data_IF_611630332242
#
_entry.id   IF_611630332242
#
_cell.length_a   1.000
_cell.length_b   1.000
_cell.length_c   1.000
_cell.angle_alpha   90.00
_cell.angle_beta   90.00
_cell.angle_gamma   90.00
#
_symmetry.space_group_name_H-M   'P 1'
#
loop_
_entity.id
_entity.type
_entity.pdbx_description
1 polymer ?
#
# COMPACT_ATOMS: atom_id res chain seq x y z
N UNK A 1 18.22 -6.52 -7.41
CA UNK A 1 18.71 -6.18 -6.17
C UNK A 1 18.29 -7.98 -5.88
N UNK A 2 19.46 -8.18 -4.81
CA UNK A 2 19.33 -9.95 -4.64
C UNK A 2 19.52 -10.18 -3.60
N UNK A 3 18.34 -10.50 -2.78
CA UNK A 3 17.78 -11.17 -1.43
C UNK A 3 18.39 -12.94 -1.61
N UNK A 4 19.65 -13.08 -1.60
CA UNK A 4 20.15 -14.38 -1.70
C UNK A 4 19.57 -15.29 -0.81
N UNK A 5 19.24 -15.10 -0.02
CA UNK A 5 18.67 -16.05 1.56
C UNK A 5 16.79 -16.25 0.69
N UNK A 6 16.21 -15.44 0.03
CA UNK A 6 14.71 -15.62 -0.45
C UNK A 6 15.03 -16.40 -1.90
N UNK A 7 15.90 -16.03 -2.39
CA UNK A 7 16.16 -17.05 -3.60
C UNK A 7 17.29 -17.15 -3.91
N UNK A 8 17.58 -18.49 -3.56
CA UNK A 8 18.94 -19.19 -3.29
C UNK A 8 19.32 -19.50 -4.85
N UNK A 9 18.19 -19.96 -5.59
CA UNK A 9 18.51 -20.78 -6.79
C UNK A 9 17.89 -19.68 -8.22
N UNK A 10 17.62 -18.53 -7.68
CA UNK A 10 17.31 -17.62 -8.71
C UNK A 10 15.81 -17.72 -9.14
N UNK A 11 15.27 -18.46 -9.12
CA UNK A 11 14.17 -19.29 -10.05
C UNK A 11 12.85 -18.15 -9.09
N UNK A 12 12.03 -18.02 -9.98
CA UNK A 12 10.38 -17.47 -9.48
C UNK A 12 10.55 -16.43 -9.37
N UNK A 13 11.18 -15.32 -10.08
CA UNK A 13 11.39 -13.97 -9.87
C UNK A 13 9.62 -13.42 -10.52
N UNK A 14 9.81 -11.97 -10.35
CA UNK A 14 8.88 -11.11 -11.09
C UNK A 14 8.67 -11.26 -12.58
N UNK A 15 9.71 -11.40 -13.15
CA UNK A 15 9.89 -11.30 -14.72
C UNK A 15 9.73 -12.80 -15.57
N UNK A 16 9.64 -13.92 -14.29
CA UNK A 16 9.69 -15.11 -15.08
C UNK A 16 8.12 -15.64 -16.07
N UNK A 17 8.68 -15.81 -17.03
CA UNK A 17 7.54 -16.00 -18.05
C UNK A 17 6.35 -17.42 -17.54
N UNK A 18 5.03 -16.50 -17.03
CA UNK A 18 4.16 -17.73 -16.53
C UNK A 18 2.81 -17.51 -17.81
N UNK A 19 2.10 -18.80 -17.55
CA UNK A 19 0.93 -18.67 -17.94
C UNK A 19 -0.42 -19.23 -17.17
N UNK A 20 -0.86 -18.28 -16.60
CA UNK A 20 -1.59 -16.64 -16.70
C UNK A 20 -0.26 -15.90 -16.71
N UNK A 21 -0.31 -14.43 -16.96
CA UNK A 21 0.91 -13.71 -16.83
C UNK A 21 0.16 -13.21 -15.43
N UNK A 22 0.91 -12.78 -14.41
CA UNK A 22 0.72 -12.37 -12.98
C UNK A 22 0.95 -10.85 -12.70
N UNK A 23 -0.09 -10.16 -12.15
CA UNK A 23 0.33 -9.04 -12.22
C UNK A 23 1.48 -8.68 -10.74
N UNK A 24 1.96 -7.62 -10.21
CA UNK A 24 3.41 -7.63 -9.63
C UNK A 24 2.55 -7.46 -8.14
N UNK A 25 1.63 -7.06 -8.02
CA UNK A 25 0.53 -6.83 -6.79
C UNK A 25 0.27 -8.65 -6.14
N UNK A 26 -0.23 -9.37 -7.54
CA UNK A 26 -0.59 -10.65 -7.17
C UNK A 26 0.70 -11.48 -7.18
N UNK A 27 2.13 -10.93 -7.40
CA UNK A 27 2.99 -11.75 -7.67
C UNK A 27 3.28 -11.47 -5.90
N UNK A 28 3.56 -10.36 -5.54
CA UNK A 28 4.12 -9.93 -4.01
C UNK A 28 2.66 -10.60 -3.07
N UNK A 29 1.32 -10.60 -3.20
CA UNK A 29 0.51 -10.85 -2.07
C UNK A 29 0.99 -12.12 -2.10
N UNK A 30 1.03 -13.25 -3.32
CA UNK A 30 1.74 -14.60 -3.27
C UNK A 30 2.50 -15.06 -2.42
N UNK A 31 3.34 -13.78 -2.71
CA UNK A 31 4.62 -14.09 -1.55
C UNK A 31 4.59 -14.13 0.16
N UNK A 32 3.68 -13.18 0.43
CA UNK A 32 3.56 -12.01 1.67
C UNK A 32 2.65 -12.85 2.25
N UNK A 33 1.43 -13.70 1.50
CA UNK A 33 1.00 -14.63 2.05
C UNK A 33 1.02 -15.80 1.86
N UNK A 34 2.11 -16.60 1.65
CA UNK A 34 2.79 -17.81 1.84
C UNK A 34 2.90 -18.34 2.81
N UNK A 35 2.63 -19.84 3.17
CA UNK A 35 2.97 -20.38 3.59
C UNK A 35 4.09 -20.20 4.65
N UNK A 36 5.27 -20.47 4.19
CA UNK A 36 6.54 -20.04 4.57
C UNK A 36 6.29 -18.37 4.61
N UNK A 37 6.98 -18.15 6.42
CA UNK A 37 6.50 -16.88 7.05
C UNK A 37 8.22 -16.31 6.58
N UNK A 38 8.82 -17.05 5.95
CA UNK A 38 10.47 -16.19 5.27
C UNK A 38 10.45 -15.15 4.56
N UNK A 39 9.01 -14.91 3.73
CA UNK A 39 8.90 -13.65 3.23
C UNK A 39 8.53 -12.17 3.80
N UNK A 40 6.99 -12.45 4.76
CA UNK A 40 6.85 -11.57 5.78
C UNK A 40 7.30 -11.42 6.63
N UNK A 41 8.37 -12.09 7.08
CA UNK A 41 9.38 -12.17 8.33
C UNK A 41 10.26 -11.29 7.81
N UNK A 42 10.77 -11.45 6.70
CA UNK A 42 11.85 -10.43 6.45
C UNK A 42 11.69 -9.06 6.08
N UNK A 43 12.09 -7.82 6.81
CA UNK A 43 11.56 -6.43 6.75
C UNK A 43 12.29 -5.93 5.99
N UNK A 44 13.82 -6.13 5.51
CA UNK A 44 14.38 -5.85 3.87
C UNK A 44 12.99 -5.46 2.88
N UNK A 45 12.99 -6.88 2.81
CA UNK A 45 12.08 -7.63 1.71
C UNK A 45 10.49 -6.52 1.35
N UNK A 46 10.31 -6.52 2.78
CA UNK A 46 8.57 -5.91 2.95
C UNK A 46 9.12 -4.40 2.57
N UNK A 47 9.96 -4.07 2.96
CA UNK A 47 10.13 -2.19 2.64
C UNK A 47 10.39 -1.96 0.84
N UNK A 48 11.32 -3.08 0.36
CA UNK A 48 11.72 -3.29 -1.07
C UNK A 48 10.13 -3.20 -1.75
N UNK A 49 9.41 -4.26 -0.97
CA UNK A 49 8.41 -4.34 -2.03
C UNK A 49 7.36 -3.56 -1.87
N UNK A 50 7.42 -2.76 -0.84
CA UNK A 50 6.21 -1.77 -0.60
C UNK A 50 6.51 -0.64 -1.40
N UNK A 51 8.31 -0.22 -1.56
CA UNK A 51 8.47 1.12 -2.13
C UNK A 51 8.66 0.58 -3.54
N UNK A 52 8.87 -0.85 -3.73
CA UNK A 52 8.49 -1.07 -5.46
C UNK A 52 7.08 -0.55 -5.82
N UNK A 53 6.02 -1.28 -5.05
CA UNK A 53 3.91 -0.92 -5.15
C UNK A 53 4.09 0.48 -4.95
N UNK A 54 4.78 1.38 -5.03
CA UNK A 54 4.27 3.00 -4.62
C UNK A 54 4.88 3.34 -5.81
N UNK A 55 5.97 2.90 -6.13
CA UNK A 55 7.03 3.36 -7.34
C UNK A 55 6.08 3.08 -8.80
N UNK A 56 5.48 1.76 -8.77
CA UNK A 56 4.59 1.29 -10.23
C UNK A 56 2.93 2.03 -10.04
N UNK A 57 2.28 2.12 -9.08
CA UNK A 57 1.34 3.21 -8.68
C UNK A 57 1.38 4.65 -9.48
N UNK A 58 2.91 4.98 -9.09
CA UNK A 58 3.53 6.43 -9.34
C UNK A 58 3.22 6.66 -10.75
N UNK A 59 4.12 5.89 -11.29
CA UNK A 59 4.45 5.66 -12.92
C UNK A 59 2.89 5.71 -14.13
N UNK A 60 1.89 4.45 -12.89
CA UNK A 60 0.59 5.02 -13.91
C UNK A 60 -0.08 5.06 -13.82
N UNK A 61 0.22 6.15 -12.34
CA UNK A 61 -0.74 7.43 -12.08
C UNK A 61 -0.27 8.86 -13.07
N UNK A 62 0.46 8.65 -13.64
CA UNK A 62 2.08 9.60 -14.37
C UNK A 62 0.75 9.39 -15.29
N UNK A 63 0.87 7.98 -15.75
CA UNK A 63 1.06 7.87 -17.38
C UNK A 63 -1.02 8.32 -18.15
N UNK A 64 -1.64 7.95 -16.84
CA UNK A 64 -2.92 7.80 -16.61
C UNK A 64 -3.59 9.41 -16.83
N UNK A 65 -2.62 10.51 -16.06
CA UNK A 65 -2.83 11.91 -15.94
C UNK A 65 -2.29 12.61 -17.01
N UNK A 66 -1.06 12.16 -17.45
CA UNK A 66 -0.96 12.66 -19.19
C UNK A 66 -1.90 11.44 -20.45
N UNK A 67 -2.06 10.74 -20.50
CA UNK A 67 -2.74 10.48 -21.17
C UNK A 67 -4.67 11.24 -21.38
N UNK A 68 -5.19 11.52 -20.17
CA UNK A 68 -6.56 11.68 -20.17
C UNK A 68 -6.37 13.41 -20.60
N UNK A 69 -5.08 13.69 -20.46
CA UNK A 69 -5.39 15.08 -20.69
C UNK A 69 -4.74 15.72 -22.08
N UNK A 70 -4.35 14.32 -22.42
CA UNK A 70 -3.92 14.63 -24.07
C UNK A 70 -5.61 14.59 -24.76
N UNK A 71 -6.23 13.76 -24.04
CA UNK A 71 -7.72 13.38 -24.79
C UNK A 71 -8.74 14.95 -24.62
N UNK A 72 -8.78 15.25 -23.55
CA UNK A 72 -9.34 16.32 -23.34
C UNK A 72 -8.72 17.71 -24.40
N UNK A 73 -7.36 17.62 -24.39
CA UNK A 73 -7.41 18.66 -25.31
C UNK A 73 -7.78 18.78 -26.37
N UNK A 74 -8.79 18.32 -26.90
CA UNK A 74 -9.19 18.22 -28.33
C UNK A 74 -9.45 19.30 -29.08
N UNK A 75 -9.38 20.09 -28.60
CA UNK A 75 -9.49 21.46 -29.49
C UNK A 75 -7.91 21.93 -29.96
N UNK A 76 -6.97 21.79 -28.57
CA UNK A 76 -5.41 22.12 -29.54
C UNK A 76 -4.66 20.88 -29.44
N UNK A 77 -4.60 20.76 -30.78
CA UNK A 77 -3.23 19.47 -31.32
C UNK A 77 -1.97 19.74 -30.54
N UNK A 78 -1.72 19.87 -29.35
CA UNK A 78 -0.39 20.04 -29.15
C UNK A 78 0.13 18.54 -28.23
N UNK A 79 0.09 17.18 -29.67
CA UNK A 79 0.87 16.23 -28.53
C UNK A 79 2.16 16.45 -28.19
N UNK A 80 2.46 16.73 -26.60
CA UNK A 80 3.77 17.04 -26.51
C UNK A 80 4.47 16.06 -26.46
N UNK A 81 5.73 16.26 -27.30
CA UNK A 81 6.90 15.30 -27.80
C UNK A 81 8.09 14.98 -26.73
N UNK A 82 8.45 13.87 -26.33
CA UNK A 82 9.51 13.82 -25.19
C UNK A 82 10.47 14.57 -25.38
N UNK A 83 11.28 15.18 -26.88
CA UNK A 83 11.33 16.31 -27.20
C UNK A 83 11.62 17.20 -27.23
N UNK A 84 10.37 17.84 -26.88
CA UNK A 84 10.38 19.38 -26.52
C UNK A 84 9.62 19.74 -25.13
N UNK A 85 9.59 18.55 -24.24
CA UNK A 85 9.89 18.68 -22.81
C UNK A 85 10.95 19.07 -22.47
N UNK A 86 11.86 18.08 -23.08
CA UNK A 86 13.82 18.46 -22.93
C UNK A 86 14.16 19.44 -23.16
N UNK A 87 13.13 20.20 -23.89
CA UNK A 87 13.94 21.42 -24.48
C UNK A 87 13.45 22.76 -24.30
N UNK A 88 12.37 22.51 -24.02
CA UNK A 88 11.18 24.03 -23.20
C UNK A 88 11.57 24.25 -21.82
N UNK A 89 11.85 25.58 -21.49
CA UNK A 89 11.74 26.12 -20.01
C UNK A 89 10.51 25.29 -19.31
N UNK A 90 10.67 24.11 -18.66
CA UNK A 90 9.37 23.84 -18.14
C UNK A 90 8.29 24.95 -17.37
N UNK A 91 8.77 25.65 -16.78
CA UNK A 91 8.04 26.50 -15.75
C UNK A 91 6.93 27.16 -16.53
N UNK A 92 7.03 27.49 -17.52
CA UNK A 92 5.98 27.99 -18.46
C UNK A 92 4.98 27.26 -19.12
N UNK A 93 4.93 25.78 -19.08
CA UNK A 93 3.61 25.20 -19.79
C UNK A 93 2.43 25.16 -18.97
N UNK A 94 1.49 25.85 -18.71
CA UNK A 94 0.42 25.84 -17.15
C UNK A 94 -0.28 24.52 -17.48
N UNK A 95 -0.34 23.71 -19.18
CA UNK A 95 -0.66 22.42 -19.04
C UNK A 95 0.32 21.68 -18.42
N UNK A 96 1.29 21.93 -18.11
CA UNK A 96 2.30 20.36 -18.09
C UNK A 96 1.96 20.88 -16.25
N UNK A 97 1.77 21.84 -15.57
CA UNK A 97 2.10 22.53 -14.23
C UNK A 97 0.79 21.58 -13.78
N UNK A 98 -1.16 21.75 -14.33
CA UNK A 98 -2.05 21.38 -13.80
C UNK A 98 -1.95 19.70 -14.10
N UNK A 99 -1.13 19.38 -14.98
CA UNK A 99 -1.25 17.42 -15.23
C UNK A 99 0.11 17.22 -14.29
N UNK A 100 1.17 18.00 -13.54
CA UNK A 100 1.76 17.54 -12.33
C UNK A 100 0.80 17.60 -11.65
N UNK A 101 0.36 18.29 -10.80
CA UNK A 101 -1.14 18.71 -9.87
C UNK A 101 -1.78 17.71 -9.74
N UNK A 102 -2.56 17.31 -10.84
CA UNK A 102 -3.13 15.92 -11.23
C UNK A 102 -2.61 14.40 -10.21
N UNK A 103 -1.62 13.76 -10.98
CA UNK A 103 -0.86 13.26 -10.74
C UNK A 103 -0.50 13.09 -8.92
N UNK A 104 0.39 14.49 -8.56
CA UNK A 104 0.79 14.22 -7.41
C UNK A 104 0.16 14.24 -6.03
N UNK A 105 -1.59 14.34 -6.45
CA UNK A 105 -2.12 13.84 -5.56
C UNK A 105 -2.33 12.35 -4.95
N UNK A 106 -1.63 11.53 -5.69
CA UNK A 106 -1.80 10.40 -5.29
C UNK A 106 -0.50 10.18 -4.27
N UNK A 107 0.37 11.29 -4.03
CA UNK A 107 1.90 10.77 -3.43
C UNK A 107 0.91 11.61 -1.98
N UNK A 108 1.66 11.07 -0.87
CA UNK A 108 1.13 11.19 0.31
C UNK A 108 2.24 11.94 0.96
N UNK A 109 1.66 13.23 1.24
CA UNK A 109 2.60 14.10 1.76
C UNK A 109 2.75 15.51 0.81
N UNK A 110 2.41 15.12 -0.33
CA UNK A 110 2.54 16.55 -1.54
C UNK A 110 1.59 17.59 -1.14
N UNK A 111 1.75 18.86 -1.37
CA UNK A 111 0.60 19.77 -1.78
C UNK A 111 -0.59 19.63 -2.13
N UNK A 112 -0.76 19.00 -2.86
CA UNK A 112 -1.92 18.59 -3.80
C UNK A 112 -2.37 17.45 -3.53
N UNK A 113 -2.29 16.61 -2.17
CA UNK A 113 -2.42 15.48 -1.60
C UNK A 113 -3.26 16.14 -0.05
N UNK A 114 -2.54 17.31 0.35
CA UNK A 114 -2.96 18.03 1.26
C UNK A 114 -4.49 18.95 0.99
N UNK A 115 -4.57 19.49 0.13
CA UNK A 115 -5.52 19.94 -0.65
C UNK A 115 -6.71 19.48 -0.88
N UNK A 116 -6.40 18.05 -1.42
CA UNK A 116 -7.41 17.17 -1.46
C UNK A 116 -8.45 16.55 -0.65
N UNK A 117 -7.36 16.67 0.57
CA UNK A 117 -8.04 16.19 1.99
C UNK A 117 -8.61 17.18 2.52
N UNK A 118 -8.07 18.45 2.16
CA UNK A 118 -9.03 20.19 2.94
C UNK A 118 -10.13 20.28 2.17
N UNK A 119 -10.46 19.81 1.08
CA UNK A 119 -11.14 20.33 0.10
C UNK A 119 -12.42 19.17 0.53
N UNK A 120 -12.20 17.87 0.52
CA UNK A 120 -13.11 16.84 1.40
C UNK A 120 -13.51 17.04 2.91
N UNK A 121 -12.19 17.77 3.58
CA UNK A 121 -13.41 18.37 5.08
C UNK A 121 -14.17 19.23 4.78
N UNK A 122 -13.76 20.22 3.50
CA UNK A 122 -14.98 21.34 3.49
C UNK A 122 -16.62 20.59 3.15
N UNK A 123 -16.43 19.80 2.12
CA UNK A 123 -17.21 19.31 1.52
C UNK A 123 -18.27 18.49 2.92
N UNK A 124 -17.60 17.80 3.59
CA UNK A 124 -17.67 17.36 4.97
C UNK A 124 -18.69 18.09 5.89
N UNK A 125 -17.98 19.63 5.93
CA UNK A 125 -18.31 19.86 6.75
C UNK A 125 -19.98 21.33 6.10
N UNK A 126 -20.08 21.06 4.84
CA UNK A 126 -21.05 22.13 4.69
C UNK A 126 -22.00 21.10 4.26
N UNK A 127 -21.97 19.16 3.98
CA UNK A 127 -23.19 18.35 3.83
C UNK A 127 -23.57 17.86 5.18
N UNK A 128 -22.88 17.71 6.38
CA UNK A 128 -22.89 17.09 7.92
C UNK A 128 -22.75 17.95 8.53
N UNK A 129 -22.19 19.28 8.23
CA UNK A 129 -22.70 20.37 9.51
C UNK A 129 -21.16 20.43 10.44
N UNK A 130 -21.20 20.95 11.26
CA UNK A 130 -19.73 21.23 12.22
C UNK A 130 -19.56 19.71 12.89
N UNK A 131 -18.66 19.46 12.82
CA UNK A 131 -18.65 17.91 13.69
C UNK A 131 -17.78 18.37 14.64
N UNK A 132 -18.89 17.75 15.92
CA UNK A 132 -18.54 18.20 16.78
C UNK A 132 -18.16 17.24 18.06
N UNK A 133 -17.46 16.05 17.10
CA UNK A 133 -16.64 14.85 18.14
C UNK A 133 -15.31 14.41 17.24
N UNK A 134 -14.21 14.45 17.15
CA UNK A 134 -13.09 13.49 17.05
C UNK A 134 -12.82 12.72 17.70
N UNK A 135 -13.46 11.53 17.41
CA UNK A 135 -12.67 9.93 17.88
C UNK A 135 -11.98 9.00 17.26
N UNK A 136 -10.87 9.03 17.64
CA UNK A 136 -9.70 8.29 17.10
C UNK A 136 -9.37 6.81 17.65
N UNK A 137 -10.42 6.05 16.91
CA UNK A 137 -10.24 4.77 17.66
C UNK A 137 -8.70 4.17 17.22
N UNK A 138 -8.30 2.81 18.28
CA UNK A 138 -7.23 2.33 17.99
C UNK A 138 -7.57 0.83 18.41
N UNK A 139 -7.09 -0.20 17.41
CA UNK A 139 -7.11 -1.44 18.16
C UNK A 139 -5.45 -1.82 18.61
N UNK A 140 -6.15 -2.73 19.94
CA UNK A 140 -5.31 -3.37 21.01
C UNK A 140 -5.31 -4.77 20.68
N UNK A 141 -3.75 -4.65 19.48
CA UNK A 141 -3.81 -5.85 18.62
C UNK A 141 -3.16 -7.05 19.76
N UNK A 142 -2.67 -6.73 20.94
CA UNK A 142 -2.25 -7.28 21.87
C UNK A 142 -3.71 -8.58 22.77
N UNK A 143 -4.54 -7.62 22.91
CA UNK A 143 -5.67 -8.30 23.54
C UNK A 143 -6.58 -8.71 22.48
N UNK A 144 -6.43 -8.65 21.50
CA UNK A 144 -7.70 -9.60 20.23
C UNK A 144 -7.01 -10.98 20.43
N UNK A 145 -8.49 -11.11 21.15
CA UNK A 145 -8.31 -12.85 20.89
C UNK A 145 -8.45 -13.86 19.75
N UNK A 146 -9.17 -13.17 18.57
CA UNK A 146 -8.96 -13.89 17.58
C UNK A 146 -7.77 -13.90 16.67
N UNK A 147 -6.83 -12.71 17.14
CA UNK A 147 -5.92 -12.11 16.68
C UNK A 147 -5.01 -13.38 17.11
N UNK A 148 -4.90 -13.86 18.29
CA UNK A 148 -3.85 -14.69 19.07
C UNK A 148 -4.29 -15.72 18.45
N UNK A 149 -5.68 -16.70 18.54
CA UNK A 149 -5.78 -17.67 18.29
C UNK A 149 -5.41 -18.10 16.58
N UNK A 150 -5.38 -17.19 15.69
CA UNK A 150 -4.90 -17.38 14.64
C UNK A 150 -3.14 -17.37 15.00
N UNK A 151 -2.74 -16.58 15.22
CA UNK A 151 -1.18 -16.61 15.49
C UNK A 151 -1.07 -17.49 16.19
N UNK A 152 -1.59 -18.46 17.31
CA UNK A 152 -0.95 -19.86 17.92
C UNK A 152 -1.19 -20.73 16.82
N UNK A 153 -2.06 -20.81 15.77
CA UNK A 153 -2.38 -21.91 14.77
C UNK A 153 -1.42 -21.96 13.81
N UNK A 154 -0.85 -20.66 13.23
CA UNK A 154 -0.05 -19.93 12.37
C UNK A 154 1.42 -20.72 12.89
N UNK A 155 1.38 -20.57 14.49
CA UNK A 155 2.68 -20.93 15.15
C UNK A 155 2.84 -22.17 15.21
N UNK A 156 1.67 -23.23 15.08
CA UNK A 156 1.84 -24.26 14.49
C UNK A 156 0.78 -25.42 16.46
N UNK A 157 0.73 -24.39 17.42
CA UNK A 157 0.13 -24.77 18.54
C UNK A 157 -1.16 -25.09 18.44
N UNK A 158 -1.80 -26.06 18.61
CA UNK A 158 -3.19 -25.97 18.96
C UNK A 158 -3.66 -25.71 20.25
N UNK A 159 -3.72 -24.35 20.82
CA UNK A 159 -4.01 -23.97 22.37
C UNK A 159 -5.66 -23.84 22.53
N UNK A 160 -6.17 -24.29 23.64
CA UNK A 160 -6.86 -24.41 23.92
C UNK A 160 -7.88 -22.61 23.97
N UNK A 161 -9.34 -22.69 24.11
CA UNK A 161 -9.34 -20.85 24.06
C UNK A 161 -8.88 -20.48 25.78
N UNK A 162 -8.80 -21.39 26.51
CA UNK A 162 -8.56 -20.78 27.82
C UNK A 162 -7.05 -20.30 28.07
N UNK A 163 -6.21 -21.32 27.09
CA UNK A 163 -4.60 -21.53 27.22
C UNK A 163 -4.34 -20.18 26.52
N UNK A 164 -5.13 -20.06 25.69
CA UNK A 164 -4.73 -18.38 24.57
C UNK A 164 -5.17 -17.12 25.74
N UNK A 165 -6.24 -17.00 26.35
CA UNK A 165 -6.09 -15.97 27.30
C UNK A 165 -5.09 -15.90 28.00
N UNK A 166 -4.42 -17.05 28.77
CA UNK A 166 -3.59 -17.09 30.01
C UNK A 166 -2.04 -16.84 29.22
N UNK A 167 -1.74 -16.78 27.80
CA UNK A 167 -0.91 -16.52 27.08
C UNK A 167 0.26 -15.09 27.78
N UNK A 168 1.22 -15.41 28.13
CA UNK A 168 2.28 -14.30 28.52
C UNK A 168 2.47 -13.32 27.57
N UNK A 169 2.74 -11.69 27.96
CA UNK A 169 2.92 -10.71 27.42
C UNK A 169 3.83 -10.85 26.50
N UNK A 170 4.98 -12.02 26.97
CA UNK A 170 5.87 -11.85 25.89
C UNK A 170 5.63 -12.63 24.92
N UNK A 171 5.00 -13.57 25.21
CA UNK A 171 4.83 -14.64 23.94
C UNK A 171 4.13 -14.20 23.04
N UNK A 172 3.09 -13.01 23.42
CA UNK A 172 2.12 -12.41 22.53
C UNK A 172 2.95 -11.53 21.77
N UNK A 173 3.71 -10.87 22.58
CA UNK A 173 5.03 -10.20 21.84
C UNK A 173 5.44 -10.59 20.45
N UNK A 174 5.81 -11.64 20.58
CA UNK A 174 6.96 -12.66 19.70
C UNK A 174 5.73 -13.29 18.82
N UNK A 175 5.05 -13.51 19.19
CA UNK A 175 3.90 -13.92 17.79
C UNK A 175 3.54 -12.92 17.08
N UNK A 176 3.45 -11.55 17.62
CA UNK A 176 3.11 -10.37 16.86
C UNK A 176 4.38 -10.19 16.29
N UNK A 177 5.24 -9.87 16.57
CA UNK A 177 6.95 -9.91 16.02
C UNK A 177 6.99 -10.73 14.59
N UNK A 178 6.57 -12.10 15.20
CA UNK A 178 7.15 -12.73 13.75
C UNK A 178 6.50 -13.01 12.99
N UNK A 179 4.78 -12.51 12.77
CA UNK A 179 4.11 -12.45 11.89
C UNK A 179 2.82 -10.91 11.35
N UNK A 180 3.88 -10.08 11.05
CA UNK A 180 3.53 -8.90 10.91
C UNK A 180 2.85 -8.36 9.91
N UNK A 181 2.67 -9.59 8.76
CA UNK A 181 1.88 -9.46 7.83
C UNK A 181 0.23 -9.60 8.23
N UNK A 182 0.04 -10.76 8.92
CA UNK A 182 -1.08 -11.50 9.03
C UNK A 182 -2.02 -10.97 9.97
N UNK A 183 -1.02 -10.18 10.83
CA UNK A 183 -1.57 -9.18 12.27
C UNK A 183 -2.03 -7.81 11.54
N UNK A 184 -1.21 -7.07 10.12
CA UNK A 184 -1.62 -6.42 9.70
C UNK A 184 -2.84 -6.39 9.02
N UNK A 185 -3.84 -7.40 8.47
CA UNK A 185 -4.49 -8.13 7.55
C UNK A 185 -5.41 -8.35 8.32
N UNK A 186 -5.75 -8.95 9.48
CA UNK A 186 -6.60 -9.67 10.81
C UNK A 186 -7.26 -8.08 11.56
N UNK A 187 -6.45 -6.87 11.52
CA UNK A 187 -6.37 -5.57 12.38
C UNK A 187 -7.47 -4.98 11.13
N UNK A 188 -6.91 -5.12 9.97
CA UNK A 188 -7.26 -3.87 9.29
C UNK A 188 -8.97 -4.66 8.55
N UNK A 189 -9.02 -5.83 8.42
CA UNK A 189 -10.76 -6.48 8.56
C UNK A 189 -11.19 -6.14 9.50
N UNK A 190 -10.58 -6.48 11.06
CA UNK A 190 -11.36 -5.47 12.07
C UNK A 190 -12.01 -4.58 11.76
N UNK A 191 -11.31 -3.47 11.34
CA UNK A 191 -11.23 -2.28 11.24
C UNK A 191 -12.68 -1.93 10.55
N UNK A 192 -12.55 -2.83 9.65
CA UNK A 192 -13.71 -2.45 8.07
C UNK A 192 -15.20 -2.84 8.54
N UNK A 193 -15.15 -3.57 9.53
CA UNK A 193 -16.70 -4.10 10.05
C UNK A 193 -17.10 -3.30 11.76
N UNK A 194 -15.96 -2.25 11.90
CA UNK A 194 -16.77 -0.74 12.56
C UNK A 194 -17.35 -0.17 11.96
#
# INVERSE_FOLDING_TARGET
>A
MAFPCLFPNGVNGLHTARDPTITFTDYNQSRLLNADNRWSSNIPYLLWSANLLEEMRLRDSISIAMQIRLSLSLGSTVRITAGELLKGDLSENPELSENSYAFMQNIRGSSAYWNRATLDLFAMFRMLGPRTFFITLSADNKNCFDLMCVLAICDGKNLSDDEVKELSTSERRRLLSRYPVIVALISLIAFKLL
#
